data_IF_028039830788
#
_entry.id   IF_028039830788
#
_cell.length_a   1.000
_cell.length_b   1.000
_cell.length_c   1.000
_cell.angle_alpha   90.00
_cell.angle_beta   90.00
_cell.angle_gamma   90.00
#
_symmetry.space_group_name_H-M   'P 1'
#
loop_
_entity.id
_entity.type
_entity.pdbx_description
1 polymer ?
#
# COMPACT_ATOMS: atom_id res chain seq x y z
N UNK A 1 6.50 -8.60 3.43
CA UNK A 1 6.57 -6.91 4.38
C UNK A 1 6.31 -7.74 5.82
N UNK A 2 4.65 -8.14 6.12
CA UNK A 2 4.66 -8.48 7.28
C UNK A 2 5.08 -9.41 8.29
N UNK A 3 5.75 -10.09 8.09
CA UNK A 3 6.44 -11.05 8.93
C UNK A 3 7.61 -10.53 9.56
N UNK A 4 8.64 -9.18 8.94
CA UNK A 4 9.37 -8.48 9.28
C UNK A 4 9.34 -7.35 9.84
N UNK A 5 8.10 -6.75 10.08
CA UNK A 5 7.68 -6.06 10.77
C UNK A 5 8.06 -6.26 12.14
N UNK A 6 8.18 -5.26 13.15
CA UNK A 6 7.78 -5.35 14.86
C UNK A 6 6.21 -5.66 15.18
N UNK A 7 6.50 -6.34 16.29
CA UNK A 7 5.00 -6.97 16.66
C UNK A 7 3.95 -5.76 16.68
N UNK A 8 4.17 -4.20 17.02
CA UNK A 8 3.80 -3.26 16.80
C UNK A 8 3.21 -2.86 15.34
N UNK A 9 4.06 -3.57 14.24
CA UNK A 9 4.14 -3.23 13.37
C UNK A 9 3.19 -2.97 12.02
N UNK A 10 2.52 -1.79 11.43
CA UNK A 10 1.47 -1.93 10.73
C UNK A 10 1.55 -1.76 9.50
N UNK A 11 0.70 -2.55 8.82
CA UNK A 11 0.21 -2.49 6.85
C UNK A 11 -0.88 -1.55 6.77
N UNK A 12 -1.19 -0.68 6.10
CA UNK A 12 -2.34 -0.56 5.27
C UNK A 12 -2.09 -1.10 4.35
N UNK A 13 -3.04 -2.21 3.45
CA UNK A 13 -3.08 -2.25 2.46
C UNK A 13 -4.05 -2.56 1.58
N UNK A 14 -3.99 -1.54 -0.04
CA UNK A 14 -5.03 -1.29 -0.54
C UNK A 14 -5.75 -2.49 -2.05
N UNK A 15 -6.48 -2.72 -2.10
CA UNK A 15 -7.14 -3.67 -3.01
C UNK A 15 -8.48 -3.27 -3.32
N UNK A 16 -8.63 -3.61 -4.90
CA UNK A 16 -9.78 -3.01 -5.20
C UNK A 16 -10.60 -4.41 -5.68
N UNK A 17 -9.91 -5.60 -6.12
CA UNK A 17 -10.76 -6.91 -6.03
C UNK A 17 -11.15 -7.65 -4.92
N UNK A 18 -11.75 -8.13 -4.24
CA UNK A 18 -12.56 -8.32 -3.35
C UNK A 18 -12.31 -9.84 -3.12
N UNK A 19 -12.63 -10.23 -4.55
CA UNK A 19 -12.23 -11.94 -4.70
C UNK A 19 -10.06 -12.09 -4.62
N UNK A 20 -9.21 -11.59 -4.54
CA UNK A 20 -7.96 -11.33 -4.77
C UNK A 20 -7.55 -11.34 -3.26
N UNK A 21 -8.67 -10.50 -2.14
CA UNK A 21 -8.19 -9.82 -1.23
C UNK A 21 -8.35 -11.34 -0.25
N UNK A 22 -9.81 -11.83 -0.76
CA UNK A 22 -10.44 -12.82 0.17
C UNK A 22 -9.37 -14.27 0.19
N UNK A 23 -8.70 -14.63 -1.17
CA UNK A 23 -7.25 -15.49 -1.01
C UNK A 23 -6.02 -15.14 -0.03
N UNK A 24 -5.85 -14.01 0.38
CA UNK A 24 -4.97 -13.40 0.81
C UNK A 24 -4.91 -13.75 2.52
N UNK A 25 -6.14 -13.28 2.84
CA UNK A 25 -6.80 -13.65 4.22
C UNK A 25 -6.10 -14.48 4.92
N UNK A 26 -6.93 -16.23 4.36
CA UNK A 26 -6.22 -17.37 5.25
C UNK A 26 -4.84 -17.57 5.29
N UNK A 27 -3.65 -16.92 4.25
CA UNK A 27 -2.61 -17.30 4.22
C UNK A 27 -2.40 -16.30 5.54
N UNK A 28 -2.68 -14.85 5.29
CA UNK A 28 -2.01 -14.15 6.55
C UNK A 28 -2.43 -14.46 8.27
N UNK A 29 -3.45 -15.33 8.18
CA UNK A 29 -3.87 -15.62 9.38
C UNK A 29 -3.00 -16.94 9.71
N UNK A 30 -2.89 -18.20 9.00
CA UNK A 30 -2.17 -18.69 9.12
C UNK A 30 -0.78 -18.66 9.47
N UNK A 31 0.01 -17.71 8.57
CA UNK A 31 1.44 -17.03 8.78
C UNK A 31 1.41 -15.95 10.46
N UNK A 32 0.33 -15.95 11.01
CA UNK A 32 0.22 -15.16 11.99
C UNK A 32 0.40 -13.64 12.43
N UNK A 33 0.07 -12.79 11.13
CA UNK A 33 0.89 -11.53 10.94
C UNK A 33 -0.70 -10.76 10.54
N UNK A 34 -1.80 -11.82 10.29
CA UNK A 34 -3.45 -10.72 9.91
C UNK A 34 -3.65 -9.56 10.83
N UNK A 35 -3.13 -9.54 12.29
CA UNK A 35 -3.35 -8.28 13.50
C UNK A 35 -2.41 -7.37 12.74
N UNK A 36 -1.84 -7.65 11.61
CA UNK A 36 -0.96 -6.32 11.38
C UNK A 36 -1.54 -5.54 9.78
N UNK A 37 -2.46 -6.22 9.34
CA UNK A 37 -2.93 -5.42 8.24
C UNK A 37 -4.33 -5.38 8.29
N UNK A 38 -4.06 -4.05 7.54
CA UNK A 38 -5.12 -3.28 7.57
C UNK A 38 -5.81 -2.83 5.89
N UNK A 39 -6.42 -4.13 5.91
CA UNK A 39 -6.85 -4.08 3.87
C UNK A 39 -7.84 -3.19 3.67
N UNK A 40 -7.93 -2.71 3.14
CA UNK A 40 -9.29 -1.61 2.36
C UNK A 40 -9.65 -2.16 0.89
N UNK A 41 -10.59 -2.35 1.20
CA UNK A 41 -11.46 -3.08 0.11
C UNK A 41 -11.90 -1.86 -0.86
N UNK A 42 -11.32 -0.92 -1.68
CA UNK A 42 -11.45 0.10 -2.42
C UNK A 42 -10.35 0.65 -3.37
N UNK A 43 -10.64 1.85 -4.49
CA UNK A 43 -9.56 2.73 -5.08
C UNK A 43 -8.50 3.09 -4.43
N UNK A 44 -7.27 2.98 -4.25
CA UNK A 44 -6.38 2.96 -3.58
C UNK A 44 -6.05 4.33 -3.52
N UNK A 45 -6.41 5.23 -4.33
CA UNK A 45 -6.35 6.43 -4.00
C UNK A 45 -7.64 7.48 -3.08
N UNK A 46 -8.98 6.85 -3.00
CA UNK A 46 -9.57 7.02 -2.13
C UNK A 46 -9.13 7.02 -0.79
N UNK A 47 -8.60 5.78 -0.71
CA UNK A 47 -7.75 5.13 0.78
C UNK A 47 -6.73 6.41 1.06
N UNK A 48 -5.49 6.97 0.45
CA UNK A 48 -4.27 7.91 0.04
C UNK A 48 -5.00 8.96 0.82
N UNK A 49 -6.33 9.35 0.15
CA UNK A 49 -6.88 10.89 0.51
C UNK A 49 -7.53 11.15 1.59
N UNK A 50 -8.20 9.58 2.25
CA UNK A 50 -8.74 9.75 3.68
C UNK A 50 -7.38 9.67 4.48
N UNK A 51 -6.75 9.06 4.40
CA UNK A 51 -5.34 9.13 5.06
C UNK A 51 -4.77 10.13 5.77
N UNK A 52 -4.48 11.27 3.91
CA UNK A 52 -4.15 12.17 4.48
C UNK A 52 -5.18 13.46 5.38
N UNK A 53 -6.80 13.25 4.82
CA UNK A 53 -7.48 13.96 5.77
C UNK A 53 -7.72 13.54 6.64
N UNK A 54 -7.30 12.59 7.73
CA UNK A 54 -7.31 12.14 8.96
C UNK A 54 -5.71 12.28 9.40
N UNK A 55 -5.04 13.33 8.89
CA UNK A 55 -3.68 13.86 9.58
C UNK A 55 -2.39 12.68 9.45
N UNK A 56 -2.19 11.78 8.86
CA UNK A 56 -1.57 10.40 8.73
C UNK A 56 -0.33 11.27 7.86
N UNK A 57 -0.35 12.65 7.45
CA UNK A 57 0.88 13.04 6.89
C UNK A 57 1.82 13.06 7.64
N UNK A 58 3.16 12.87 6.35
CA UNK A 58 4.32 12.78 7.24
C UNK A 58 4.32 11.29 8.53
N UNK A 59 3.43 10.34 8.27
CA UNK A 59 3.25 9.51 9.75
C UNK A 59 3.78 7.81 9.34
N UNK A 60 4.34 7.64 7.94
CA UNK A 60 4.67 6.25 7.57
C UNK A 60 6.44 6.49 7.60
N UNK A 61 6.89 5.07 7.20
CA UNK A 61 8.28 5.03 7.14
C UNK A 61 8.52 4.13 6.07
N UNK A 62 7.50 4.00 5.39
CA UNK A 62 7.48 3.01 4.24
C UNK A 62 6.92 3.48 3.12
N UNK A 63 7.00 3.49 1.73
CA UNK A 63 5.21 3.68 1.14
C UNK A 63 5.97 2.27 -0.22
N UNK A 64 5.20 1.59 -0.90
CA UNK A 64 5.42 0.65 -1.99
C UNK A 64 4.52 1.28 -3.21
N UNK A 65 4.81 1.23 -3.83
CA UNK A 65 3.89 1.84 -4.81
C UNK A 65 3.78 0.84 -5.98
N UNK A 66 3.06 -0.86 -6.26
CA UNK A 66 3.25 -1.26 -7.48
C UNK A 66 1.36 -0.93 -8.19
N UNK A 67 1.06 0.00 -9.07
CA UNK A 67 0.09 0.21 -9.77
C UNK A 67 0.03 0.32 -11.59
N UNK A 68 -1.03 0.33 -11.83
CA UNK A 68 -1.07 1.17 -13.30
C UNK A 68 -0.21 2.38 -14.08
N UNK A 69 -0.10 2.36 -14.79
CA UNK A 69 1.52 3.84 -15.32
C UNK A 69 0.35 5.43 -15.43
N UNK A 70 -1.32 4.96 -15.35
CA UNK A 70 -2.09 6.15 -15.75
C UNK A 70 -2.41 6.58 -14.12
N UNK A 71 -2.44 6.04 -13.20
CA UNK A 71 -2.66 6.58 -11.89
C UNK A 71 -1.14 6.99 -11.50
N UNK A 72 0.01 6.78 -11.95
CA UNK A 72 1.19 6.42 -10.98
C UNK A 72 1.53 7.93 -10.44
N UNK A 73 1.42 9.22 -11.19
CA UNK A 73 1.60 10.11 -10.36
C UNK A 73 1.08 10.79 -9.57
N UNK A 74 -0.16 10.87 -9.18
CA UNK A 74 -1.10 10.80 -8.13
C UNK A 74 -0.76 10.15 -7.01
N UNK A 75 -0.29 8.69 -7.53
CA UNK A 75 -0.07 7.57 -6.27
C UNK A 75 1.13 8.36 -5.40
N UNK A 76 2.31 8.36 -6.43
CA UNK A 76 3.33 9.09 -6.10
C UNK A 76 3.19 10.80 -4.99
N UNK A 77 2.48 11.42 -5.42
CA UNK A 77 2.50 12.79 -4.82
C UNK A 77 1.61 12.89 -4.01
N UNK A 78 0.93 11.42 -4.05
CA UNK A 78 0.04 11.49 -2.09
C UNK A 78 0.92 10.60 -1.16
N UNK A 79 1.37 9.55 -1.47
CA UNK A 79 2.51 8.86 -1.13
C UNK A 79 3.66 9.41 -0.70
N UNK A 80 4.27 10.54 -0.92
CA UNK A 80 5.45 11.38 -1.21
C UNK A 80 4.95 12.71 0.57
N UNK A 81 3.60 12.89 0.46
CA UNK A 81 3.22 13.58 1.68
C UNK A 81 2.64 12.79 2.69
N UNK A 82 2.39 10.80 2.76
CA UNK A 82 1.94 10.22 3.70
C UNK A 82 3.37 9.51 4.54
N UNK A 83 4.40 9.67 3.74
CA UNK A 83 5.66 9.46 4.29
C UNK A 83 6.36 10.15 4.76
N UNK A 84 7.21 9.89 5.92
CA UNK A 84 8.00 10.87 7.22
C UNK A 84 9.62 11.08 6.37
N UNK A 85 9.57 12.33 6.23
CA UNK A 85 10.99 12.76 5.92
C UNK A 85 12.28 11.97 5.97
N UNK A 86 13.00 11.79 4.98
CA UNK A 86 13.71 10.96 5.28
C UNK A 86 14.07 9.48 4.96
N UNK A 87 12.56 9.08 4.97
CA UNK A 87 12.18 7.37 4.74
C UNK A 87 11.83 6.68 2.98
N UNK A 88 11.45 5.97 3.34
CA UNK A 88 12.07 5.44 1.67
C UNK A 88 10.57 5.24 0.86
N UNK A 89 10.23 5.45 -0.14
CA UNK A 89 9.28 5.61 -1.03
C UNK A 89 10.08 4.08 -2.33
N UNK A 90 9.45 3.43 -2.30
CA UNK A 90 9.76 2.27 -3.46
C UNK A 90 8.54 2.35 -4.79
N UNK A 91 9.38 2.31 -5.72
CA UNK A 91 7.88 2.70 -6.91
C UNK A 91 8.71 1.16 -7.61
N UNK A 92 7.83 0.04 -7.84
CA UNK A 92 7.58 -1.09 -8.35
C UNK A 92 7.28 -1.17 -10.52
N UNK A 93 7.67 -1.56 -10.92
CA UNK A 93 7.48 -1.83 -12.57
C UNK A 93 7.00 -0.38 -13.17
N UNK A 94 8.43 0.68 -12.88
CA UNK A 94 8.66 1.84 -13.40
C UNK A 94 8.76 1.47 -15.15
N UNK A 95 7.77 1.21 -15.87
CA UNK A 95 8.57 0.08 -17.30
C UNK A 95 7.99 1.54 -18.68
N UNK A 96 8.67 1.44 -19.09
CA UNK A 96 8.61 2.40 -20.54
C UNK A 96 8.06 1.60 -22.03
N UNK A 97 7.63 0.33 -21.79
CA UNK A 97 7.12 0.08 -23.26
C UNK A 97 6.36 -1.24 -22.87
N UNK A 98 5.58 -2.11 -22.06
CA UNK A 98 4.44 -3.25 -21.64
C UNK A 98 3.35 -3.28 -21.05
N UNK A 99 2.12 -2.75 -21.57
CA UNK A 99 0.88 -2.59 -20.54
C UNK A 99 0.78 -4.11 -20.19
N UNK A 100 1.44 -4.15 -19.02
CA UNK A 100 1.27 -4.85 -17.85
C UNK A 100 0.09 -4.46 -17.36
N UNK A 101 -1.52 -4.63 -17.58
CA UNK A 101 -2.20 -4.58 -16.45
C UNK A 101 -2.19 -4.94 -14.96
N UNK A 102 -1.48 -3.76 -14.23
CA UNK A 102 -1.48 -4.00 -12.77
C UNK A 102 -3.12 -4.22 -12.20
N UNK A 103 -3.41 -5.10 -12.32
CA UNK A 103 -5.32 -4.99 -11.68
C UNK A 103 -4.74 -4.10 -9.63
N UNK A 104 -3.28 -4.57 -9.52
CA UNK A 104 -3.06 -4.11 -7.94
C UNK A 104 -2.60 -2.95 -7.68
N UNK A 105 -3.12 -2.13 -6.64
CA UNK A 105 -2.60 -0.78 -6.22
C UNK A 105 -2.20 -1.44 -4.78
N UNK A 106 -0.63 -1.71 -4.42
CA UNK A 106 -0.52 -2.13 -3.49
C UNK A 106 0.61 -1.02 -3.00
N UNK A 107 -0.36 -0.30 -1.72
CA UNK A 107 0.77 0.98 -0.63
C UNK A 107 0.84 0.29 0.66
N UNK A 108 1.99 -0.07 0.82
CA UNK A 108 2.12 -0.49 1.97
C UNK A 108 2.84 0.87 2.97
N UNK A 109 2.24 0.71 4.07
CA UNK A 109 2.47 1.69 5.05
C UNK A 109 3.45 1.00 5.99
N UNK A 110 4.77 1.21 6.76
CA UNK A 110 5.18 0.50 7.69
C UNK A 110 5.71 1.38 8.55
N UNK A 111 5.12 1.05 9.86
CA UNK A 111 5.40 1.46 11.26
C UNK A 111 6.49 0.82 12.05
#
# INVERSE_FOLDING_TARGET
>A
MALVLPEDGRIVACEINEDLASIGKPVWKEAGVLRKIDLRIKPAIETLEELLANGEAGTFDLAFIHADEESYNDYYEKCLRLIKKGKILVLDNVSTSEKVGAEQTLVVFLD
#
